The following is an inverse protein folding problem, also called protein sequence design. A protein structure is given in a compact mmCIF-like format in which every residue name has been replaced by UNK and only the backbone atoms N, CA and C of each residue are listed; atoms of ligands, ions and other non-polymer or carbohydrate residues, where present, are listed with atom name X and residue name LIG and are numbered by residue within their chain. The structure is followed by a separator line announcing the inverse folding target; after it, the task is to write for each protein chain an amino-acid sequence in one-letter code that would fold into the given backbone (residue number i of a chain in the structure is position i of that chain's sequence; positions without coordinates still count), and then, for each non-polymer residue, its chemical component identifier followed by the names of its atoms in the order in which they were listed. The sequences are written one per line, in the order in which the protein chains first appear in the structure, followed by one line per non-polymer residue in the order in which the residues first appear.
data_IF_093051834484
#
_entry.id   IF_093051834484
#
_cell.length_a   1.000
_cell.length_b   1.000
_cell.length_c   1.000
_cell.angle_alpha   90.00
_cell.angle_beta   90.00
_cell.angle_gamma   90.00
#
_symmetry.space_group_name_H-M   'P 1'
#
loop_
_entity.id
_entity.type
_entity.pdbx_description
1 polymer ?
#
# COMPACT_ATOMS: atom_id res chain seq x y z
N UNK A 1 -36.08 71.42 -15.19
CA UNK A 1 -37.90 70.66 -15.44
C UNK A 1 -37.96 69.61 -16.64
N UNK A 2 -38.31 68.63 -16.39
CA UNK A 2 -38.51 66.94 -17.31
C UNK A 2 -37.95 66.32 -16.79
N UNK A 3 -38.10 65.14 -16.64
CA UNK A 3 -37.70 63.69 -15.98
C UNK A 3 -38.15 62.93 -17.68
N UNK A 4 -37.19 61.53 -17.29
CA UNK A 4 -37.72 60.12 -17.69
C UNK A 4 -36.99 59.98 -18.93
N UNK A 5 -36.18 59.13 -19.43
CA UNK A 5 -36.62 57.36 -19.23
C UNK A 5 -35.73 56.59 -19.25
N UNK A 6 -36.43 55.53 -18.55
CA UNK A 6 -35.57 54.09 -17.94
C UNK A 6 -35.16 53.47 -18.94
N UNK A 7 -34.28 52.80 -19.30
CA UNK A 7 -34.01 51.44 -19.50
C UNK A 7 -32.82 50.57 -19.18
N UNK A 8 -33.59 49.38 -18.38
CA UNK A 8 -32.38 48.72 -17.57
C UNK A 8 -31.70 47.86 -18.51
N UNK A 9 -30.42 47.22 -18.08
CA UNK A 9 -29.73 46.74 -18.35
C UNK A 9 -28.97 45.88 -17.35
N UNK A 10 -29.58 44.97 -16.51
CA UNK A 10 -28.67 43.99 -15.62
C UNK A 10 -27.29 43.73 -16.42
N UNK A 11 -26.13 44.30 -16.30
CA UNK A 11 -25.19 43.17 -16.68
C UNK A 11 -24.62 42.62 -15.23
N UNK A 12 -24.85 40.77 -14.81
CA UNK A 12 -24.34 40.63 -14.15
C UNK A 12 -23.39 40.62 -13.72
N UNK A 13 -23.44 40.09 -12.24
CA UNK A 13 -22.15 40.10 -11.38
C UNK A 13 -21.71 39.21 -11.73
N UNK A 14 -20.37 39.05 -12.76
CA UNK A 14 -19.36 37.75 -12.70
C UNK A 14 -18.69 37.87 -11.71
N UNK A 15 -19.26 37.26 -10.52
CA UNK A 15 -18.41 37.13 -9.29
C UNK A 15 -17.13 35.77 -10.33
N UNK A 16 -16.60 35.95 -10.87
CA UNK A 16 -15.49 35.00 -11.04
C UNK A 16 -15.44 34.54 -9.79
N UNK A 17 -15.72 34.12 -8.99
CA UNK A 17 -15.06 33.00 -8.09
C UNK A 17 -14.30 32.23 -8.78
N UNK A 18 -12.91 32.41 -8.90
CA UNK A 18 -12.28 31.20 -9.16
C UNK A 18 -12.18 30.07 -8.41
N UNK A 19 -13.58 29.29 -9.44
CA UNK A 19 -13.38 28.17 -9.21
C UNK A 19 -12.32 27.24 -9.27
N UNK A 20 -11.30 27.55 -8.52
CA UNK A 20 -10.56 26.53 -8.98
C UNK A 20 -10.54 25.45 -8.53
N UNK A 21 -10.56 24.18 -9.48
CA UNK A 21 -11.05 22.67 -8.88
C UNK A 21 -9.82 22.73 -8.33
N UNK A 22 -10.60 22.52 -7.00
CA UNK A 22 -10.23 21.46 -6.18
C UNK A 22 -9.64 20.52 -6.49
N UNK A 23 -8.80 20.38 -7.38
CA UNK A 23 -8.39 18.47 -7.17
C UNK A 23 -8.46 18.00 -6.14
N UNK A 24 -9.31 17.05 -5.90
CA UNK A 24 -9.16 16.46 -4.34
C UNK A 24 -7.78 16.10 -4.82
N UNK A 25 -7.02 16.08 -3.93
CA UNK A 25 -5.15 15.23 -4.08
C UNK A 25 -5.56 14.13 -4.07
N UNK A 26 -4.31 13.81 -5.17
CA UNK A 26 -4.41 11.74 -5.46
C UNK A 26 -4.29 11.93 -4.15
N UNK A 27 -4.83 10.66 -4.01
CA UNK A 27 -4.85 9.56 -2.91
C UNK A 27 -3.18 9.31 -2.74
N UNK A 28 -2.84 10.59 -1.24
CA UNK A 28 -1.31 10.23 -0.77
C UNK A 28 -1.53 8.77 -0.01
N UNK A 29 -0.52 7.68 0.16
CA UNK A 29 -0.36 6.72 0.91
C UNK A 29 0.29 6.96 2.58
N UNK A 30 -0.72 6.89 3.70
CA UNK A 30 -0.96 7.67 4.91
C UNK A 30 0.06 6.52 5.75
N UNK A 31 0.94 6.53 6.17
CA UNK A 31 1.90 5.32 7.29
C UNK A 31 1.02 5.52 8.72
N UNK A 32 0.66 4.50 9.55
CA UNK A 32 0.64 4.72 10.57
C UNK A 32 1.42 3.82 11.63
N UNK A 33 2.24 3.56 11.18
CA UNK A 33 3.29 3.00 12.05
C UNK A 33 4.32 2.72 11.34
N UNK A 34 5.83 3.31 12.16
CA UNK A 34 6.35 3.71 11.35
C UNK A 34 7.42 1.96 12.00
N UNK A 35 8.56 1.98 10.75
CA UNK A 35 9.32 0.52 11.19
C UNK A 35 9.48 0.16 12.77
N UNK A 36 10.33 0.84 13.10
CA UNK A 36 10.48 0.64 14.45
C UNK A 36 9.29 0.39 15.59
N UNK A 37 8.40 0.71 15.14
CA UNK A 37 7.39 0.33 16.33
C UNK A 37 6.82 -0.54 15.73
N UNK A 38 7.07 -1.41 15.20
CA UNK A 38 6.39 -3.08 14.07
C UNK A 38 7.30 -3.74 15.35
N UNK A 39 6.54 -4.97 15.71
CA UNK A 39 6.75 -5.70 16.60
C UNK A 39 8.00 -6.93 15.61
N UNK A 40 8.63 -7.30 16.28
CA UNK A 40 9.76 -8.05 15.73
C UNK A 40 9.31 -9.26 15.17
N UNK A 41 8.57 -9.94 15.88
CA UNK A 41 7.71 -10.91 15.17
C UNK A 41 7.08 -10.93 14.10
N UNK A 42 6.42 -9.56 13.97
CA UNK A 42 5.33 -9.41 12.98
C UNK A 42 6.75 -8.91 11.57
N UNK A 43 7.73 -8.62 11.69
CA UNK A 43 8.19 -8.41 10.90
C UNK A 43 9.33 -9.71 10.82
N UNK A 44 9.38 -10.70 11.38
CA UNK A 44 9.82 -12.08 10.87
C UNK A 44 8.47 -12.88 10.61
N UNK A 45 7.67 -13.01 10.46
CA UNK A 45 6.39 -13.92 10.49
C UNK A 45 5.89 -13.29 9.42
N UNK A 46 5.96 -12.05 8.71
CA UNK A 46 5.26 -11.81 7.64
C UNK A 46 5.52 -12.56 6.39
N UNK A 47 4.75 -12.91 5.63
CA UNK A 47 4.36 -13.71 4.48
C UNK A 47 4.07 -12.41 3.50
N UNK A 48 3.14 -11.90 3.31
CA UNK A 48 2.54 -10.86 2.75
C UNK A 48 2.17 -10.05 3.14
N UNK A 49 0.94 -9.48 2.05
CA UNK A 49 0.30 -7.98 2.76
C UNK A 49 -1.32 -7.93 2.23
N UNK A 50 -2.42 -7.69 2.91
CA UNK A 50 -3.68 -8.28 2.42
C UNK A 50 -3.97 -6.29 2.70
N UNK A 51 -4.52 -5.90 1.15
CA UNK A 51 -5.12 -4.74 1.73
C UNK A 51 -6.83 -5.05 1.10
N UNK A 52 -7.29 -4.26 1.81
CA UNK A 52 -8.77 -4.32 2.12
C UNK A 52 -9.02 -3.12 1.74
N UNK A 53 -10.42 -2.61 0.17
CA UNK A 53 -10.75 -1.20 -0.21
C UNK A 53 -12.29 -1.30 0.01
N UNK A 54 -12.51 -0.51 1.48
CA UNK A 54 -14.07 -0.85 1.71
C UNK A 54 -14.49 0.88 0.97
N UNK A 55 -15.46 0.60 0.00
CA UNK A 55 -16.33 1.68 -0.06
C UNK A 55 -17.26 2.90 0.82
N UNK A 56 -17.29 1.84 1.76
CA UNK A 56 -18.62 2.27 3.10
C UNK A 56 -18.10 3.21 3.50
N UNK A 57 -17.04 3.96 4.11
CA UNK A 57 -16.94 4.17 5.16
C UNK A 57 -16.41 3.70 6.57
N UNK A 58 -15.84 3.46 6.80
CA UNK A 58 -15.86 2.71 8.16
C UNK A 58 -16.93 1.54 8.93
N UNK A 59 -17.80 1.28 8.31
CA UNK A 59 -18.78 0.56 8.61
C UNK A 59 -18.74 -0.87 8.68
N UNK A 60 -18.06 -1.70 7.67
CA UNK A 60 -17.44 -2.84 7.34
C UNK A 60 -17.03 -3.82 7.95
N UNK A 61 -17.52 -4.66 9.06
CA UNK A 61 -16.78 -5.13 9.98
C UNK A 61 -16.14 -6.70 9.46
N UNK A 62 -14.83 -7.43 9.38
CA UNK A 62 -14.31 -8.32 9.27
C UNK A 62 -14.57 -9.49 10.40
N UNK A 63 -15.26 -10.12 9.76
CA UNK A 63 -15.45 -11.51 11.15
C UNK A 63 -13.84 -12.29 10.98
N UNK A 64 -13.68 -12.52 12.07
CA UNK A 64 -12.16 -13.43 12.64
C UNK A 64 -13.03 -14.66 12.65
N UNK A 65 -12.24 -15.82 12.97
CA UNK A 65 -11.94 -17.15 12.99
C UNK A 65 -10.82 -17.69 13.71
N UNK A 66 -11.21 -18.78 14.55
CA UNK A 66 -9.59 -19.58 15.34
C UNK A 66 -9.95 -21.16 14.59
N UNK A 67 -8.81 -21.62 14.64
CA UNK A 67 -8.60 -22.96 14.25
C UNK A 67 -9.39 -23.75 14.77
N UNK A 68 -10.04 -24.62 15.12
CA UNK A 68 -10.41 -25.53 16.49
C UNK A 68 -10.54 -27.03 15.38
N UNK A 69 -9.72 -28.10 16.28
CA UNK A 69 -9.58 -28.69 15.36
C UNK A 69 -9.80 -29.47 14.32
N UNK A 70 -9.06 -28.96 12.98
CA UNK A 70 -9.36 -28.78 11.54
C UNK A 70 -10.68 -27.98 11.03
N UNK A 71 -11.06 -27.20 11.86
CA UNK A 71 -12.19 -26.09 11.50
C UNK A 71 -11.99 -24.74 11.66
N UNK A 72 -12.24 -24.03 10.90
CA UNK A 72 -12.47 -22.39 10.90
C UNK A 72 -14.22 -22.23 11.74
N UNK A 73 -13.81 -21.68 12.96
CA UNK A 73 -15.51 -21.03 13.79
C UNK A 73 -14.97 -19.44 13.41
N UNK A 74 -16.07 -18.68 13.41
CA UNK A 74 -16.02 -17.55 13.61
C UNK A 74 -16.07 -17.27 15.53
N UNK A 75 -15.33 -16.29 15.38
CA UNK A 75 -14.99 -15.62 17.08
C UNK A 75 -15.19 -14.46 16.88
N UNK A 76 -14.92 -13.76 16.23
CA UNK A 76 -15.18 -12.06 16.63
C UNK A 76 -15.55 -11.25 15.66
N UNK A 77 -16.04 -9.86 15.52
CA UNK A 77 -16.18 -9.20 14.47
C UNK A 77 -14.61 -7.95 14.82
N UNK A 78 -14.19 -7.72 13.53
CA UNK A 78 -12.77 -6.51 13.61
C UNK A 78 -13.24 -5.26 12.72
N UNK A 79 -13.84 -4.27 13.51
CA UNK A 79 -14.30 -2.90 12.61
C UNK A 79 -12.85 -2.51 12.15
N UNK A 80 -12.72 -2.28 11.03
CA UNK A 80 -11.69 -1.97 10.31
C UNK A 80 -10.78 -0.30 10.76
N UNK A 81 -12.10 0.96 11.33
CA UNK A 81 -11.53 1.64 12.10
C UNK A 81 -10.94 2.09 13.24
N UNK A 82 -11.08 0.62 14.37
CA UNK A 82 -10.93 0.04 15.45
C UNK A 82 -9.37 -0.44 15.10
N UNK A 83 -8.89 -0.68 14.38
CA UNK A 83 -7.40 -1.53 13.96
C UNK A 83 -6.38 -0.26 13.82
N UNK A 84 -5.38 -0.65 13.27
CA UNK A 84 -3.83 -0.09 13.19
C UNK A 84 -3.55 -0.55 12.10
N UNK A 85 -3.83 -0.78 10.65
CA UNK A 85 -3.15 -1.51 9.43
C UNK A 85 -1.53 -0.44 9.58
N UNK A 86 -0.68 -1.51 8.59
CA UNK A 86 0.20 -0.59 8.95
C UNK A 86 0.54 0.86 7.45
N UNK A 87 -0.37 0.89 6.76
CA UNK A 87 -0.56 1.72 5.46
C UNK A 87 -2.13 1.72 5.41
N UNK A 88 -2.56 3.18 5.19
CA UNK A 88 -4.14 3.19 4.74
C UNK A 88 -3.81 4.45 3.16
N UNK A 89 -4.48 4.45 2.42
CA UNK A 89 -4.77 5.32 1.19
C UNK A 89 -6.07 5.54 0.76
N UNK A 90 -6.56 6.85 0.44
CA UNK A 90 -7.76 7.01 0.32
C UNK A 90 -8.07 7.64 -0.67
N UNK A 91 -9.64 7.76 -1.45
CA UNK A 91 -9.88 8.83 -1.97
C UNK A 91 -11.29 9.66 -1.70
N UNK A 92 -11.49 10.54 -1.69
CA UNK A 92 -12.75 11.57 -1.39
C UNK A 92 -13.03 12.19 -2.48
N UNK A 93 -13.96 11.70 -3.24
CA UNK A 93 -14.67 11.85 -4.26
C UNK A 93 -14.77 13.48 -3.97
N UNK A 94 -15.29 14.93 -4.51
CA UNK A 94 -15.64 16.05 -4.26
C UNK A 94 -17.21 15.91 -4.42
N UNK A 95 -17.69 14.74 -4.74
CA UNK A 95 -19.15 14.65 -5.02
C UNK A 95 -19.74 13.68 -4.46
N UNK A 96 -20.64 12.82 -3.92
CA UNK A 96 -21.38 12.02 -3.25
C UNK A 96 -21.20 10.84 -3.23
N UNK A 97 -20.46 9.93 -3.89
CA UNK A 97 -19.78 8.71 -4.17
C UNK A 97 -18.92 7.99 -3.99
N UNK A 98 -19.16 7.96 -2.48
CA UNK A 98 -18.11 6.95 -1.90
C UNK A 98 -17.11 7.52 -1.01
N UNK A 99 -16.51 7.44 -0.12
CA UNK A 99 -15.28 7.35 0.37
C UNK A 99 -14.55 5.27 0.33
N UNK A 100 -13.58 5.28 -0.89
CA UNK A 100 -12.68 4.60 -0.89
C UNK A 100 -11.34 4.26 0.16
N UNK A 101 -11.42 3.43 1.19
CA UNK A 101 -10.59 3.72 2.62
C UNK A 101 -9.84 2.21 2.09
N UNK A 102 -8.66 2.09 1.84
CA UNK A 102 -7.18 0.94 1.63
C UNK A 102 -6.92 0.86 2.74
N UNK A 103 -7.13 -0.20 3.79
CA UNK A 103 -6.54 -0.60 4.56
C UNK A 103 -5.66 -1.58 4.25
N UNK A 104 -4.15 -1.48 4.79
CA UNK A 104 -3.05 -2.90 4.57
C UNK A 104 -2.79 -3.59 6.17
N UNK A 105 -2.71 -4.54 5.74
CA UNK A 105 -2.49 -5.62 7.19
C UNK A 105 -1.41 -6.79 6.46
N UNK A 106 -0.21 -6.75 7.26
CA UNK A 106 0.26 -7.74 7.34
C UNK A 106 -0.19 -9.11 7.75
N UNK A 107 0.30 -9.93 6.38
CA UNK A 107 0.06 -11.59 6.27
C UNK A 107 0.83 -12.44 7.20
N UNK A 108 0.92 -13.00 8.25
CA UNK A 108 1.86 -13.96 8.99
C UNK A 108 1.42 -15.44 8.87
N UNK A 109 0.46 -15.84 8.15
CA UNK A 109 0.02 -17.16 8.04
C UNK A 109 -1.15 -17.23 7.09
N UNK A 110 -0.93 -18.48 5.85
CA UNK A 110 -2.29 -18.61 4.75
C UNK A 110 -2.78 -20.23 5.09
N UNK A 111 -3.40 -20.51 4.83
CA UNK A 111 -4.02 -21.70 4.46
C UNK A 111 -5.73 -21.78 3.48
N UNK A 112 -5.47 -22.02 2.73
CA UNK A 112 -6.91 -22.16 1.47
C UNK A 112 -7.17 -21.33 1.38
N UNK A 113 -8.22 -20.58 1.88
CA UNK A 113 -9.19 -19.37 1.55
C UNK A 113 -8.99 -18.18 2.78
N UNK A 114 -7.85 -19.09 3.69
CA UNK A 114 -7.54 -18.14 4.82
C UNK A 114 -6.40 -17.55 5.12
N UNK A 115 -6.41 -16.40 5.09
CA UNK A 115 -5.28 -15.64 6.06
C UNK A 115 -5.14 -15.22 7.27
N UNK A 116 -4.43 -15.34 8.27
CA UNK A 116 -3.80 -14.67 9.22
C UNK A 116 -3.37 -13.60 9.36
N UNK A 117 -4.20 -12.27 9.78
CA UNK A 117 -3.49 -10.76 9.63
C UNK A 117 -2.96 -10.59 11.13
N UNK A 118 -2.49 -9.55 10.96
CA UNK A 118 -2.07 -8.78 11.42
C UNK A 118 -2.74 -7.41 11.92
N UNK A 119 -3.72 -6.92 12.91
CA UNK A 119 -4.39 -6.15 13.06
C UNK A 119 -4.29 -4.89 13.86
N UNK A 120 -3.12 -5.19 14.29
CA UNK A 120 -2.22 -4.11 15.63
C UNK A 120 -1.13 -5.07 15.23
N UNK A 121 0.11 -4.42 14.57
CA UNK A 121 1.16 -4.57 14.18
C UNK A 121 2.28 -4.20 15.43
N UNK A 122 2.02 -3.27 16.23
CA UNK A 122 2.64 -2.66 17.39
C UNK A 122 2.47 -3.93 18.52
N UNK A 123 1.40 -3.77 18.19
CA UNK A 123 0.83 -5.10 19.66
C UNK A 123 0.97 -6.60 19.03
N UNK A 124 1.33 -6.79 17.93
CA UNK A 124 0.85 -8.13 17.10
C UNK A 124 -0.38 -8.58 17.64
N UNK A 125 -1.61 -8.10 17.72
CA UNK A 125 -2.80 -8.73 17.46
C UNK A 125 -2.81 -9.22 15.89
N UNK A 126 -3.35 -10.49 16.43
CA UNK A 126 -4.03 -11.38 14.90
C UNK A 126 -4.77 -11.89 14.83
N UNK A 127 -5.19 -12.45 13.98
CA UNK A 127 -7.01 -13.06 13.71
C UNK A 127 -6.82 -13.65 12.13
N UNK A 128 -7.63 -15.06 12.09
CA UNK A 128 -7.67 -15.35 10.64
C UNK A 128 -8.77 -14.35 10.02
N UNK A 129 -8.98 -14.53 8.84
CA UNK A 129 -10.27 -14.01 7.85
C UNK A 129 -10.07 -14.58 6.79
N UNK A 130 -11.32 -14.77 6.42
CA UNK A 130 -11.88 -16.07 5.18
C UNK A 130 -11.94 -14.87 4.24
N UNK A 131 -10.98 -15.02 2.79
CA UNK A 131 -11.03 -13.68 2.12
C UNK A 131 -12.24 -14.32 1.15
N UNK A 132 -13.03 -15.32 1.03
CA UNK A 132 -14.57 -15.29 -0.08
C UNK A 132 -15.13 -14.25 1.02
N UNK A 133 -15.34 -14.70 2.12
CA UNK A 133 -16.85 -13.92 2.83
C UNK A 133 -16.05 -12.34 2.85
N UNK A 134 -14.47 -12.32 3.15
CA UNK A 134 -14.42 -10.77 2.92
C UNK A 134 -14.78 -10.08 1.72
N UNK A 135 -14.28 -10.57 0.32
CA UNK A 135 -14.40 -10.20 -1.02
C UNK A 135 -15.87 -10.32 -1.39
N UNK A 136 -16.84 -10.56 -0.87
CA UNK A 136 -18.33 -10.23 -0.27
C UNK A 136 -18.78 -9.05 -0.18
N UNK A 137 -17.68 -8.23 0.49
CA UNK A 137 -18.07 -6.93 1.23
C UNK A 137 -17.33 -5.91 1.15
N UNK A 138 -15.94 -6.26 0.40
CA UNK A 138 -15.27 -5.28 -0.07
C UNK A 138 -14.20 -6.16 -0.99
N UNK A 139 -13.72 -4.82 -1.89
CA UNK A 139 -12.70 -5.39 -3.14
C UNK A 139 -11.09 -5.82 -2.40
N UNK A 140 -10.75 -6.56 -2.23
CA UNK A 140 -9.17 -7.24 -1.73
C UNK A 140 -7.95 -7.67 -3.00
N UNK A 141 -7.13 -7.16 -2.38
CA UNK A 141 -6.19 -7.89 -3.04
C UNK A 141 -5.25 -8.17 -2.44
N UNK A 142 -4.71 -9.42 -2.56
CA UNK A 142 -3.72 -10.32 -1.61
C UNK A 142 -2.28 -10.30 -2.29
N UNK A 143 -1.36 -10.20 -1.92
CA UNK A 143 0.16 -10.00 -2.63
C UNK A 143 1.26 -11.04 -1.43
N UNK A 144 1.29 -12.17 -1.44
CA UNK A 144 2.40 -12.96 -1.36
C UNK A 144 4.14 -12.84 -1.68
N UNK A 145 4.68 -12.86 -0.91
CA UNK A 145 6.13 -12.37 -1.06
C UNK A 145 6.76 -13.32 -1.62
N UNK A 146 6.52 -14.19 -1.98
CA UNK A 146 6.66 -15.11 -2.43
C UNK A 146 6.70 -15.13 -4.10
N UNK A 147 4.96 -15.14 -4.22
CA UNK A 147 4.60 -14.49 -5.83
C UNK A 147 4.92 -13.24 -6.33
N UNK A 148 6.21 -12.26 -5.79
CA UNK A 148 6.14 -10.77 -6.51
C UNK A 148 6.91 -10.63 -7.44
N UNK A 149 7.20 -12.01 -8.21
CA UNK A 149 7.84 -12.11 -9.64
C UNK A 149 6.64 -11.72 -10.70
N UNK A 150 5.37 -12.23 -9.82
CA UNK A 150 4.68 -12.62 -10.93
C UNK A 150 3.67 -11.46 -11.28
N UNK A 151 3.84 -10.34 -9.91
CA UNK A 151 3.40 -8.89 -10.39
C UNK A 151 3.89 -8.24 -10.90
N UNK A 152 3.21 -7.53 -12.56
CA UNK A 152 3.42 -7.08 -13.46
C UNK A 152 3.53 -5.05 -13.01
N UNK A 153 3.03 -4.56 -11.95
CA UNK A 153 3.06 -3.78 -11.01
C UNK A 153 3.26 -3.17 -10.00
N UNK A 154 4.50 -3.23 -8.81
CA UNK A 154 3.87 -2.61 -7.59
C UNK A 154 4.96 -1.73 -7.10
N UNK A 155 4.98 -1.19 -6.08
CA UNK A 155 5.50 -0.32 -4.85
C UNK A 155 6.30 -0.74 -4.19
N UNK A 156 7.62 -0.66 -3.75
CA UNK A 156 7.97 -1.05 -2.42
C UNK A 156 8.39 -0.18 -1.66
N UNK A 157 8.48 0.35 -0.29
CA UNK A 157 8.71 1.01 0.74
C UNK A 157 9.88 0.32 1.65
N UNK A 158 11.10 0.85 1.25
CA UNK A 158 12.24 -0.15 1.60
C UNK A 158 12.84 0.34 3.07
N UNK A 159 12.49 -0.45 4.22
CA UNK A 159 13.10 0.15 5.30
C UNK A 159 14.71 0.73 4.93
N UNK A 160 15.06 2.18 4.91
CA UNK A 160 16.10 2.14 5.77
C UNK A 160 16.61 1.29 7.00
N UNK A 161 17.67 0.58 6.87
CA UNK A 161 17.91 -0.36 7.78
C UNK A 161 18.93 0.45 9.10
N UNK A 162 18.86 1.95 9.10
CA UNK A 162 19.60 2.93 10.18
C UNK A 162 18.50 4.07 10.10
N UNK A 163 18.60 5.06 11.41
CA UNK A 163 18.07 5.81 11.43
C UNK A 163 19.17 6.86 10.67
N UNK A 164 19.85 6.67 9.71
CA UNK A 164 20.94 7.59 8.85
C UNK A 164 19.73 7.83 7.60
N UNK A 165 18.74 6.73 7.09
CA UNK A 165 17.92 7.16 6.10
C UNK A 165 18.35 5.88 4.73
N UNK A 166 19.35 5.36 4.93
CA UNK A 166 20.16 4.46 3.75
C UNK A 166 19.98 2.90 3.37
N UNK A 167 19.66 2.60 2.38
CA UNK A 167 19.43 0.85 2.19
C UNK A 167 20.51 0.45 1.24
N UNK A 168 21.45 -0.38 2.01
CA UNK A 168 22.07 -1.19 1.33
C UNK A 168 21.63 -2.10 -0.54
N UNK A 169 21.97 -1.97 -1.31
CA UNK A 169 22.14 -2.97 -2.07
C UNK A 169 23.12 -3.74 -2.96
N UNK A 170 23.00 -4.96 -3.87
CA UNK A 170 24.06 -5.77 -3.77
C UNK A 170 24.00 -6.18 -5.05
N UNK A 171 25.01 -6.21 -5.59
CA UNK A 171 25.78 -6.69 -7.34
C UNK A 171 24.97 -7.92 -7.64
N UNK A 172 25.28 -9.01 -6.45
CA UNK A 172 24.66 -10.53 -7.10
C UNK A 172 24.26 -10.83 -5.48
N UNK A 173 23.00 -11.99 -5.40
CA UNK A 173 22.67 -12.32 -3.79
C UNK A 173 23.78 -13.07 -3.16
N UNK A 174 23.78 -12.89 -1.77
CA UNK A 174 24.59 -13.15 -0.97
C UNK A 174 26.14 -12.76 -1.53
N UNK A 175 26.53 -11.61 -2.06
CA UNK A 175 27.54 -11.44 -1.77
C UNK A 175 28.09 -10.28 -0.78
N UNK A 176 28.87 -10.38 0.23
CA UNK A 176 29.55 -9.39 1.04
C UNK A 176 29.84 -8.18 0.45
N UNK A 177 29.91 -7.84 -0.67
CA UNK A 177 30.04 -6.73 -1.33
C UNK A 177 28.84 -5.38 -1.53
N UNK A 178 28.80 -4.68 -1.08
CA UNK A 178 27.90 -3.88 -1.43
C UNK A 178 28.04 -3.22 -2.29
N UNK A 179 26.95 -2.99 -3.47
CA UNK A 179 27.31 -2.33 -4.66
C UNK A 179 26.50 -0.91 -4.75
N UNK A 180 25.23 -0.37 -4.00
CA UNK A 180 25.00 0.69 -4.61
C UNK A 180 24.13 0.72 -2.27
N UNK A 181 24.46 2.35 -2.40
CA UNK A 181 23.85 2.71 -0.69
C UNK A 181 22.96 3.49 -1.42
N UNK A 182 22.02 3.70 -1.28
CA UNK A 182 20.48 4.62 -1.57
C UNK A 182 20.08 4.96 -0.56
N UNK A 183 19.58 6.20 -0.44
CA UNK A 183 18.88 7.29 0.38
C UNK A 183 17.68 7.33 0.16
N UNK A 184 16.89 7.72 1.74
CA UNK A 184 15.37 7.80 1.77
C UNK A 184 15.03 8.97 0.43
N UNK A 185 15.67 9.79 0.66
CA UNK A 185 15.81 11.03 -0.44
C UNK A 185 15.61 10.67 -2.05
N UNK A 186 16.10 9.63 -2.32
CA UNK A 186 16.46 9.38 -3.85
C UNK A 186 15.70 7.93 -4.04
N UNK A 187 14.65 7.56 -3.03
CA UNK A 187 13.81 6.79 -3.26
C UNK A 187 12.52 7.32 -2.82
N UNK A 188 12.26 8.65 -3.34
CA UNK A 188 10.96 9.33 -2.76
C UNK A 188 10.26 8.81 -4.15
N UNK A 189 10.21 8.43 -4.94
CA UNK A 189 8.96 8.55 -6.34
C UNK A 189 9.79 7.18 -7.22
N UNK A 190 10.31 6.49 -7.06
CA UNK A 190 10.55 5.08 -7.66
C UNK A 190 9.55 3.84 -8.07
N UNK A 191 8.77 4.32 -8.89
CA UNK A 191 8.06 2.84 -9.47
C UNK A 191 9.34 1.34 -9.41
N UNK A 192 9.11 0.23 -8.90
CA UNK A 192 10.07 -0.77 -8.96
C UNK A 192 9.12 -1.91 -9.24
N UNK A 193 9.93 -2.76 -10.17
CA UNK A 193 9.76 -3.97 -10.62
C UNK A 193 10.88 -4.91 -10.37
N UNK A 194 10.37 -5.96 -9.87
CA UNK A 194 11.02 -6.96 -9.64
C UNK A 194 11.51 -7.59 -10.51
N UNK A 195 13.00 -7.86 -11.02
CA UNK A 195 13.11 -8.58 -12.06
C UNK A 195 13.39 -10.31 -11.95
N UNK A 196 13.64 -10.28 -10.65
CA UNK A 196 14.09 -11.63 -10.24
C UNK A 196 13.72 -12.38 -8.96
N UNK A 197 13.60 -13.34 -8.63
CA UNK A 197 13.86 -14.19 -7.06
C UNK A 197 14.82 -14.82 -6.57
N UNK A 198 15.28 -14.85 -5.85
CA UNK A 198 16.32 -15.82 -5.74
C UNK A 198 17.08 -15.91 -4.39
N UNK A 199 17.05 -17.12 -3.61
CA UNK A 199 17.58 -17.42 -2.45
C UNK A 199 17.12 -15.96 -1.15
N UNK A 200 16.14 -15.58 -1.31
CA UNK A 200 15.68 -14.70 0.03
C UNK A 200 15.89 -13.30 -0.88
N UNK A 201 16.05 -13.45 -1.89
CA UNK A 201 16.62 -11.69 -2.69
C UNK A 201 15.56 -11.62 -3.70
N UNK A 202 15.68 -9.68 -3.89
CA UNK A 202 14.84 -9.68 -5.26
C UNK A 202 15.86 -8.39 -5.71
N UNK A 203 16.01 -8.91 -7.20
CA UNK A 203 16.45 -8.13 -8.04
C UNK A 203 15.27 -7.03 -8.32
N UNK A 204 15.70 -5.23 -8.32
CA UNK A 204 14.92 -4.54 -8.19
C UNK A 204 15.62 -3.79 -9.76
N UNK A 205 14.29 -3.19 -10.24
CA UNK A 205 15.16 -2.28 -11.36
C UNK A 205 13.92 -1.27 -11.33
N UNK A 206 14.26 0.09 -12.47
CA UNK A 206 13.51 1.31 -12.32
C UNK A 206 12.94 1.22 -14.01
N UNK A 207 11.79 0.85 -14.02
CA UNK A 207 10.94 0.79 -15.24
C UNK A 207 11.58 2.35 -15.83
N UNK A 208 12.23 2.08 -17.33
CA UNK A 208 11.98 3.59 -18.34
C UNK A 208 10.83 3.24 -19.39
N UNK A 209 10.06 4.14 -19.00
CA UNK A 209 9.03 4.72 -20.26
C UNK A 209 9.25 5.69 -21.07
N UNK A 210 8.43 5.53 -22.41
CA UNK A 210 8.20 6.15 -23.27
C UNK A 210 7.90 7.65 -23.16
N UNK A 211 8.57 9.00 -23.25
CA UNK A 211 7.61 10.03 -22.69
C UNK A 211 6.97 10.53 -23.25
N UNK A 212 6.61 9.85 -24.71
CA UNK A 212 5.12 10.28 -25.41
C UNK A 212 4.07 9.32 -25.37
N UNK A 213 4.41 8.53 -25.35
CA UNK A 213 3.26 7.22 -25.16
C UNK A 213 3.02 6.58 -24.00
N UNK A 214 4.02 6.77 -23.06
CA UNK A 214 4.07 5.88 -21.83
C UNK A 214 4.26 4.61 -21.34
N UNK A 215 4.34 3.82 -22.63
CA UNK A 215 4.94 2.81 -23.01
C UNK A 215 6.03 2.14 -22.06
N UNK A 216 6.27 1.27 -21.49
CA UNK A 216 7.21 0.44 -20.87
C UNK A 216 8.20 0.23 -21.92
N UNK A 217 9.54 0.63 -21.92
CA UNK A 217 10.55 0.39 -22.71
C UNK A 217 11.28 -0.63 -22.08
N UNK A 218 11.70 -0.68 -21.14
CA UNK A 218 12.61 -1.67 -20.53
C UNK A 218 12.64 -1.19 -19.01
N UNK A 219 13.23 -1.96 -18.64
CA UNK A 219 13.76 -1.75 -16.80
C UNK A 219 15.32 -1.84 -16.58
N UNK A 220 15.45 -0.76 -16.17
CA UNK A 220 17.10 -0.65 -15.83
C UNK A 220 17.28 -1.41 -14.12
N UNK A 221 18.69 -2.19 -14.10
CA UNK A 221 18.67 -2.38 -12.70
C UNK A 221 18.72 -2.00 -11.57
N UNK A 222 18.56 -1.70 -10.91
CA UNK A 222 19.12 -1.28 -9.49
C UNK A 222 19.89 -1.95 -8.75
N UNK A 223 19.51 -3.48 -8.22
CA UNK A 223 20.02 -4.33 -7.88
C UNK A 223 19.80 -5.03 -6.85
N UNK A 224 20.28 -5.94 -5.98
CA UNK A 224 19.51 -7.01 -5.02
C UNK A 224 19.06 -6.49 -3.91
N UNK A 225 18.37 -6.64 -3.34
CA UNK A 225 18.09 -6.28 -2.01
C UNK A 225 17.28 -7.84 -1.08
N UNK A 226 17.79 -8.11 0.18
CA UNK A 226 18.01 -9.01 0.91
C UNK A 226 16.23 -8.59 1.41
N UNK A 227 15.30 -9.58 1.03
CA UNK A 227 13.97 -9.77 1.71
C UNK A 227 14.01 -9.81 2.99
N UNK A 228 14.89 -10.45 3.56
CA UNK A 228 15.14 -10.70 5.24
C UNK A 228 16.34 -10.09 5.52
N UNK A 229 16.76 -9.01 6.61
CA UNK A 229 17.84 -8.85 7.26
C UNK A 229 18.84 -10.31 8.08
N UNK A 230 19.97 -10.13 8.47
CA UNK A 230 20.96 -10.77 9.05
C UNK A 230 20.13 -11.37 10.34
N UNK A 231 19.27 -10.80 10.81
CA UNK A 231 18.26 -10.82 11.97
C UNK A 231 17.04 -11.53 11.26
N UNK A 232 16.66 -11.67 10.04
CA UNK A 232 15.12 -12.62 9.82
C UNK A 232 14.87 -11.11 9.45
N UNK A 233 14.42 -10.21 10.19
CA UNK A 233 13.25 -9.17 9.74
C UNK A 233 12.95 -9.09 8.51
N UNK A 234 11.75 -8.12 8.03
CA UNK A 234 11.68 -8.05 6.55
C UNK A 234 12.43 -6.81 6.61
N UNK A 235 12.48 -6.69 5.15
CA UNK A 235 13.12 -5.15 4.78
C UNK A 235 12.38 -4.37 3.98
N UNK A 236 11.16 -4.47 3.98
CA UNK A 236 10.34 -3.55 2.92
C UNK A 236 8.90 -3.45 2.73
N UNK A 237 8.23 -2.88 2.85
CA UNK A 237 6.51 -3.26 2.61
C UNK A 237 6.30 -3.07 1.11
N UNK A 238 4.75 -3.55 0.60
CA UNK A 238 4.66 -3.33 -0.50
C UNK A 238 3.25 -2.20 -0.61
N UNK A 239 3.51 -1.04 -1.10
CA UNK A 239 2.89 0.28 -1.03
C UNK A 239 1.75 0.07 -2.21
N UNK A 240 2.33 -0.34 -3.31
CA UNK A 240 1.27 -0.82 -4.30
C UNK A 240 0.95 -2.28 -5.29
N UNK A 241 -0.32 -2.39 -5.09
CA UNK A 241 -0.07 -3.65 -6.09
C UNK A 241 -1.25 -3.59 -7.14
N UNK A 242 -1.18 -3.20 -8.36
CA UNK A 242 -1.65 -3.13 -9.47
C UNK A 242 -2.88 -1.68 -9.49
N UNK A 243 -1.92 -0.75 -10.87
CA UNK A 243 -2.52 -0.29 -11.39
C UNK A 243 -2.77 -1.47 -12.99
N UNK A 244 -4.24 -1.61 -13.36
CA UNK A 244 -4.09 -2.63 -14.59
C UNK A 244 -3.99 -1.95 -16.02
#
# INVERSE_FOLDING_TARGET
MFAHKKMQVAFVLATTFLSLPTFADAPSEGYHVAYKDISKEVLRNTIGILTINSTAGKKAALQTYAREAGQYVPVALLEAADTTPISSFGYHPPVDSGTIENYRYPIIAATDSYVRIVYDPVKNLSGWINLIETGKRFSTSVTMLHDLEALKSFSIDIFSFTESGKRKFYKFPGTPDNHFLVEKSDMSYWFLTVMDMRKGYLQLGKPRFNDSTLELEGVDPIGWIRIRDDQGLLTFWIMLVDMC
#
